data_IF_384100388255
#
_entry.id   IF_384100388255
#
_cell.length_a   1.000
_cell.length_b   1.000
_cell.length_c   1.000
_cell.angle_alpha   90.00
_cell.angle_beta   90.00
_cell.angle_gamma   90.00
#
_symmetry.space_group_name_H-M   'P 1'
#
loop_
_entity.id
_entity.type
_entity.pdbx_description
1 polymer ?
#
# COMPACT_ATOMS: atom_id res chain seq x y z
N UNK A 1 45.96 -69.64 88.77
CA UNK A 1 46.80 -68.62 87.36
C UNK A 1 46.30 -67.34 87.33
N UNK A 2 46.12 -66.00 87.63
CA UNK A 2 46.26 -64.97 87.39
C UNK A 2 45.61 -64.70 86.29
N UNK A 3 44.59 -64.44 86.07
CA UNK A 3 43.38 -64.05 84.74
C UNK A 3 43.79 -62.44 84.73
N UNK A 4 45.10 -62.07 83.75
CA UNK A 4 45.32 -60.45 83.39
C UNK A 4 45.40 -60.39 82.16
N UNK A 5 44.45 -59.08 81.26
CA UNK A 5 44.53 -59.20 80.34
C UNK A 5 45.59 -58.33 79.42
N UNK A 6 46.62 -58.32 80.22
CA UNK A 6 48.17 -58.17 79.39
C UNK A 6 49.30 -59.07 79.64
N UNK A 7 49.73 -59.90 78.90
CA UNK A 7 50.65 -61.33 79.20
C UNK A 7 51.68 -60.60 80.25
N UNK A 8 51.87 -61.14 80.82
CA UNK A 8 52.90 -61.01 82.09
C UNK A 8 54.31 -61.63 81.81
N UNK A 9 55.48 -61.09 81.33
CA UNK A 9 57.06 -61.40 81.39
C UNK A 9 57.43 -61.30 82.53
N UNK A 10 59.12 -62.81 82.95
CA UNK A 10 59.29 -61.77 83.87
C UNK A 10 60.75 -62.61 83.67
N UNK A 11 61.98 -61.54 83.80
CA UNK A 11 63.00 -61.58 83.25
C UNK A 11 64.33 -61.34 84.94
N UNK A 12 63.74 -61.64 85.82
CA UNK A 12 64.52 -61.57 87.64
C UNK A 12 65.95 -62.77 87.22
N UNK A 13 66.84 -62.72 86.50
CA UNK A 13 67.60 -63.57 86.36
C UNK A 13 68.83 -64.13 87.84
N UNK A 14 68.99 -65.56 87.72
CA UNK A 14 70.34 -65.74 88.36
C UNK A 14 69.49 -67.69 88.63
N UNK A 15 70.65 -68.52 88.30
CA UNK A 15 69.64 -70.03 88.41
C UNK A 15 69.48 -70.54 89.22
N UNK A 16 69.78 -69.89 90.21
CA UNK A 16 69.33 -70.07 91.95
C UNK A 16 68.43 -69.06 92.43
N UNK A 17 67.94 -68.45 92.00
CA UNK A 17 66.59 -67.56 92.37
C UNK A 17 65.59 -68.23 92.03
N UNK A 18 64.76 -68.58 92.87
CA UNK A 18 62.92 -68.92 92.74
C UNK A 18 62.25 -67.82 93.15
N UNK A 19 61.31 -67.00 92.58
CA UNK A 19 60.57 -65.77 92.79
C UNK A 19 59.29 -66.02 92.77
N UNK A 20 58.08 -66.20 93.47
CA UNK A 20 56.85 -65.85 93.33
C UNK A 20 56.44 -65.20 91.96
N UNK A 21 57.06 -63.83 91.67
CA UNK A 21 56.57 -63.52 90.03
C UNK A 21 57.11 -64.29 89.09
N UNK A 22 58.22 -65.19 89.01
CA UNK A 22 58.21 -66.20 87.60
C UNK A 22 56.85 -67.44 87.69
N UNK A 23 56.24 -68.00 89.10
CA UNK A 23 55.17 -68.70 89.19
C UNK A 23 53.66 -68.35 88.78
N UNK A 24 53.80 -66.58 89.12
CA UNK A 24 52.29 -66.45 88.46
C UNK A 24 52.51 -65.27 86.97
N UNK A 25 53.87 -65.37 86.19
CA UNK A 25 54.09 -65.25 85.14
C UNK A 25 54.00 -65.81 83.62
N UNK A 26 53.34 -65.41 82.40
CA UNK A 26 52.77 -66.24 81.15
C UNK A 26 54.14 -66.43 80.66
N UNK A 27 55.42 -66.15 81.02
CA UNK A 27 56.32 -66.70 80.58
C UNK A 27 57.46 -66.18 81.34
N UNK A 28 58.34 -66.80 81.40
CA UNK A 28 59.42 -66.97 82.26
C UNK A 28 61.14 -66.91 81.00
N UNK A 29 61.82 -65.76 81.26
CA UNK A 29 62.78 -65.64 80.42
C UNK A 29 64.16 -65.15 82.07
N UNK A 30 65.23 -65.88 80.82
CA UNK A 30 66.49 -65.30 81.98
C UNK A 30 67.43 -64.22 82.39
N UNK A 31 66.93 -63.64 80.82
CA UNK A 31 67.29 -62.29 80.89
C UNK A 31 66.34 -61.07 80.59
N UNK A 32 66.68 -59.77 81.10
CA UNK A 32 65.69 -58.86 80.43
C UNK A 32 65.58 -58.62 78.87
N UNK A 33 66.60 -58.82 78.58
CA UNK A 33 66.91 -59.07 76.55
C UNK A 33 66.10 -60.56 75.99
N UNK A 34 66.09 -61.27 76.94
CA UNK A 34 65.57 -62.55 76.07
C UNK A 34 64.05 -62.59 76.40
N UNK A 35 63.39 -61.82 77.52
CA UNK A 35 62.27 -61.14 77.43
C UNK A 35 61.80 -59.83 76.32
N UNK A 36 62.79 -59.30 76.08
CA UNK A 36 62.33 -58.66 75.08
C UNK A 36 62.45 -58.87 73.36
N UNK A 37 63.18 -60.18 73.68
CA UNK A 37 62.91 -60.97 72.21
C UNK A 37 61.98 -62.00 72.07
N UNK A 38 61.24 -62.29 73.43
CA UNK A 38 60.20 -63.04 73.22
C UNK A 38 58.72 -62.13 73.07
N UNK A 39 58.82 -61.02 73.38
CA UNK A 39 57.94 -60.05 73.46
C UNK A 39 57.47 -58.99 72.62
N UNK A 40 58.91 -58.83 71.60
CA UNK A 40 59.08 -57.89 70.21
C UNK A 40 58.52 -58.27 69.25
N UNK A 41 57.60 -57.72 68.19
CA UNK A 41 56.92 -58.07 67.15
C UNK A 41 57.82 -58.74 66.30
N UNK A 42 57.45 -59.43 65.27
CA UNK A 42 59.00 -59.63 64.48
C UNK A 42 58.67 -58.06 63.55
N UNK A 43 59.85 -57.60 63.24
CA UNK A 43 59.61 -56.36 62.67
C UNK A 43 59.43 -56.42 60.82
N UNK A 44 59.97 -57.34 60.63
CA UNK A 44 59.62 -58.04 59.03
C UNK A 44 57.89 -58.14 59.02
N UNK A 45 57.54 -58.73 59.38
CA UNK A 45 55.76 -58.78 60.17
C UNK A 45 55.06 -57.34 59.80
N UNK A 46 55.71 -56.58 60.57
CA UNK A 46 55.41 -54.74 60.70
C UNK A 46 55.22 -54.23 59.78
N UNK A 47 56.57 -54.43 59.20
CA UNK A 47 56.90 -53.52 57.43
C UNK A 47 56.10 -53.91 57.00
N UNK A 48 56.27 -55.13 56.39
CA UNK A 48 55.04 -55.90 55.57
C UNK A 48 53.11 -55.31 56.23
N UNK A 49 52.83 -55.07 57.24
CA UNK A 49 51.95 -54.87 57.25
C UNK A 49 51.33 -53.14 56.75
N UNK A 50 52.58 -52.65 56.98
CA UNK A 50 52.64 -50.68 56.91
C UNK A 50 52.62 -50.81 55.40
N UNK A 51 52.99 -51.88 54.62
CA UNK A 51 53.38 -51.54 53.24
C UNK A 51 51.63 -51.78 52.71
N UNK A 52 51.20 -52.74 53.09
CA UNK A 52 50.10 -53.47 52.68
C UNK A 52 48.88 -52.41 53.08
N UNK A 53 49.20 -51.46 54.26
CA UNK A 53 48.49 -50.57 54.45
C UNK A 53 48.71 -48.96 53.66
N UNK A 54 49.71 -49.08 53.23
CA UNK A 54 49.80 -48.13 52.13
C UNK A 54 49.95 -48.18 50.72
N UNK A 55 50.18 -49.74 50.27
CA UNK A 55 49.05 -49.81 49.17
C UNK A 55 47.99 -50.04 49.01
N UNK A 56 47.20 -49.84 49.86
CA UNK A 56 45.63 -50.57 49.71
C UNK A 56 45.16 -48.83 49.62
N UNK A 57 45.72 -47.69 50.91
CA UNK A 57 45.73 -46.83 50.98
C UNK A 57 45.62 -45.96 49.54
N UNK A 58 46.62 -45.90 48.92
CA UNK A 58 47.23 -45.30 47.69
C UNK A 58 46.33 -45.83 46.36
N UNK A 59 45.93 -47.34 46.47
CA UNK A 59 44.61 -47.82 45.13
C UNK A 59 43.48 -47.13 45.45
N UNK A 60 42.94 -46.96 46.51
CA UNK A 60 41.62 -46.65 47.08
C UNK A 60 41.38 -44.72 46.96
N UNK A 61 42.75 -44.44 47.50
CA UNK A 61 43.22 -43.24 46.89
C UNK A 61 43.28 -42.49 45.01
N UNK A 62 43.72 -43.24 44.74
CA UNK A 62 43.50 -43.12 42.82
C UNK A 62 42.21 -43.58 42.41
N UNK A 63 42.03 -44.45 42.63
CA UNK A 63 40.68 -45.19 42.18
C UNK A 63 39.38 -43.79 42.40
N UNK A 64 39.06 -43.53 43.96
CA UNK A 64 38.22 -42.22 44.31
C UNK A 64 38.80 -41.34 43.44
N UNK A 65 39.71 -40.91 43.30
CA UNK A 65 40.11 -39.51 42.57
C UNK A 65 39.94 -39.56 41.00
N UNK A 66 40.50 -40.81 40.48
CA UNK A 66 39.99 -41.10 38.74
C UNK A 66 38.91 -41.47 38.56
N UNK A 67 37.43 -41.50 39.58
CA UNK A 67 36.00 -41.73 39.38
C UNK A 67 35.68 -40.60 39.83
N UNK A 68 35.65 -39.56 40.51
CA UNK A 68 35.67 -38.56 40.89
C UNK A 68 36.06 -37.38 39.53
N UNK A 69 37.36 -37.27 38.87
CA UNK A 69 37.43 -36.52 37.94
C UNK A 69 36.47 -37.22 36.51
N UNK A 70 36.63 -38.37 36.68
CA UNK A 70 36.02 -38.80 35.11
C UNK A 70 34.53 -38.62 35.30
N UNK A 71 33.67 -38.33 36.25
CA UNK A 71 32.29 -38.06 36.75
C UNK A 71 32.16 -36.55 36.21
N UNK A 72 33.38 -36.11 36.87
CA UNK A 72 33.34 -34.37 36.97
C UNK A 72 33.19 -33.99 35.32
N UNK A 73 33.92 -34.68 34.38
CA UNK A 73 34.68 -34.48 33.24
C UNK A 73 33.32 -34.80 32.39
N UNK A 74 32.54 -36.09 32.81
CA UNK A 74 31.72 -36.37 31.83
C UNK A 74 29.99 -35.10 32.05
N UNK A 75 30.23 -35.09 33.25
CA UNK A 75 29.54 -33.74 33.23
C UNK A 75 29.39 -32.35 32.92
N UNK A 76 31.18 -32.35 33.12
CA UNK A 76 31.03 -30.65 32.18
C UNK A 76 30.88 -30.83 30.49
N UNK A 77 31.49 -32.40 29.97
CA UNK A 77 31.02 -32.46 28.30
C UNK A 77 29.33 -32.36 28.55
N UNK A 78 28.68 -32.88 29.36
CA UNK A 78 27.28 -32.57 28.85
C UNK A 78 26.62 -31.51 29.43
N UNK A 79 26.97 -30.91 30.01
CA UNK A 79 26.56 -29.34 30.10
C UNK A 79 26.67 -28.66 28.99
N UNK A 80 28.36 -28.41 27.94
CA UNK A 80 29.03 -28.00 26.85
C UNK A 80 28.45 -28.79 26.28
N UNK A 81 27.87 -29.80 25.81
CA UNK A 81 26.65 -30.16 25.02
C UNK A 81 25.40 -29.71 24.70
N UNK A 82 24.73 -29.29 26.04
CA UNK A 82 23.79 -28.71 26.41
C UNK A 82 23.79 -27.20 26.22
N UNK A 83 24.94 -26.82 26.12
CA UNK A 83 25.14 -25.28 26.32
C UNK A 83 25.02 -25.16 24.73
N UNK A 84 25.83 -25.89 23.92
CA UNK A 84 26.11 -25.44 22.47
C UNK A 84 24.78 -25.99 21.83
N UNK A 85 23.70 -26.69 21.75
CA UNK A 85 22.67 -26.95 22.01
C UNK A 85 21.90 -26.11 21.75
N UNK A 86 21.48 -25.36 23.25
CA UNK A 86 21.02 -23.99 23.01
C UNK A 86 21.54 -22.71 22.13
N UNK A 87 22.90 -22.68 22.39
CA UNK A 87 22.95 -21.29 21.64
C UNK A 87 22.60 -21.73 19.73
N UNK A 88 23.04 -23.08 19.77
CA UNK A 88 22.34 -23.37 18.00
C UNK A 88 20.59 -23.10 17.87
N UNK A 89 19.97 -23.42 18.98
CA UNK A 89 18.56 -23.36 18.57
C UNK A 89 18.27 -21.91 18.97
N UNK A 90 18.97 -20.66 19.90
CA UNK A 90 18.88 -19.48 20.03
C UNK A 90 19.26 -18.80 18.85
N UNK A 91 20.15 -18.97 17.96
CA UNK A 91 20.93 -18.80 16.67
C UNK A 91 19.75 -19.37 15.46
N UNK A 92 19.63 -19.58 15.34
CA UNK A 92 18.00 -20.20 14.52
C UNK A 92 16.81 -19.69 14.79
N UNK A 93 16.53 -19.45 16.05
CA UNK A 93 15.44 -18.91 16.36
C UNK A 93 15.65 -17.29 16.11
N UNK A 94 16.85 -16.56 16.41
CA UNK A 94 17.23 -15.65 15.96
C UNK A 94 16.65 -15.09 14.82
N UNK A 95 17.67 -16.21 13.14
CA UNK A 95 17.70 -15.85 12.14
C UNK A 95 16.24 -16.34 11.72
N UNK A 96 15.33 -17.09 12.21
CA UNK A 96 13.89 -17.12 12.27
C UNK A 96 13.30 -15.62 12.07
N UNK A 97 13.74 -15.04 13.22
CA UNK A 97 12.98 -13.53 13.40
C UNK A 97 13.11 -12.80 12.52
N UNK A 98 14.55 -12.48 12.27
CA UNK A 98 15.08 -11.87 11.43
C UNK A 98 14.85 -11.73 9.84
N UNK A 99 14.43 -13.12 9.57
CA UNK A 99 13.57 -13.20 7.82
C UNK A 99 12.14 -13.27 8.18
N UNK A 100 11.01 -13.58 9.34
CA UNK A 100 10.10 -12.93 9.04
C UNK A 100 9.57 -11.28 9.60
N UNK A 101 10.78 -10.66 10.33
CA UNK A 101 10.70 -9.23 9.81
C UNK A 101 10.56 -8.90 8.69
N UNK A 102 11.92 -9.40 8.00
CA UNK A 102 12.46 -8.95 6.43
C UNK A 102 11.21 -9.08 5.67
N UNK A 103 10.74 -10.62 5.79
CA UNK A 103 9.23 -10.99 5.02
C UNK A 103 7.90 -10.06 4.76
N UNK A 104 8.24 -9.60 6.37
CA UNK A 104 6.47 -8.50 6.72
C UNK A 104 7.30 -6.94 6.05
N UNK A 105 8.03 -6.91 6.30
CA UNK A 105 8.42 -5.45 5.61
C UNK A 105 8.21 -5.06 3.97
N UNK A 106 8.92 -6.08 3.53
CA UNK A 106 8.57 -6.41 2.05
C UNK A 106 7.54 -6.71 1.59
N UNK A 107 6.62 -7.35 2.25
CA UNK A 107 5.15 -7.60 2.04
C UNK A 107 4.54 -6.45 2.28
N UNK A 108 4.66 -5.89 3.35
CA UNK A 108 3.58 -4.81 3.30
C UNK A 108 4.25 -3.36 2.45
N UNK A 109 5.10 -3.00 2.32
CA UNK A 109 5.94 -2.29 1.59
C UNK A 109 4.83 -2.78 0.02
N UNK A 110 5.42 -3.80 -0.28
CA UNK A 110 4.68 -4.21 -1.84
C UNK A 110 3.10 -3.95 -1.95
N UNK A 111 2.03 -4.44 -0.48
CA UNK A 111 0.75 -4.11 -0.64
C UNK A 111 0.74 -2.51 -0.53
N UNK A 112 1.37 -1.94 0.23
CA UNK A 112 1.24 -0.51 0.17
C UNK A 112 1.37 0.29 -1.18
N UNK A 113 2.64 -0.47 -1.94
CA UNK A 113 2.53 0.58 -2.99
C UNK A 113 1.47 0.10 -4.09
N UNK A 114 1.12 -1.19 -4.10
CA UNK A 114 0.05 -2.12 -4.97
C UNK A 114 -1.62 -1.30 -4.84
N UNK A 115 -2.15 -1.14 -3.39
CA UNK A 115 -3.40 -0.28 -2.89
C UNK A 115 -2.98 1.63 -3.47
N UNK A 116 -1.70 1.90 -3.43
CA UNK A 116 -1.34 3.02 -3.96
C UNK A 116 -1.49 3.44 -5.08
N UNK A 117 -1.21 2.39 -6.02
CA UNK A 117 -1.20 2.43 -7.72
C UNK A 117 -2.59 2.01 -8.25
N UNK A 118 -3.04 1.55 -7.11
CA UNK A 118 -4.19 1.28 -7.64
C UNK A 118 -5.43 2.25 -7.58
N UNK A 119 -5.19 2.80 -6.26
CA UNK A 119 -6.05 4.25 -6.00
C UNK A 119 -5.75 5.17 -7.10
N UNK A 120 -4.52 5.47 -7.07
CA UNK A 120 -4.28 6.56 -8.30
C UNK A 120 -4.78 6.20 -9.57
N UNK A 121 -4.55 5.14 -10.27
CA UNK A 121 -5.38 4.80 -11.43
C UNK A 121 -6.84 4.97 -11.61
N UNK A 122 -7.29 4.55 -10.43
CA UNK A 122 -8.78 4.91 -10.18
C UNK A 122 -9.27 5.79 -10.39
N UNK A 123 -8.61 7.17 -9.47
CA UNK A 123 -8.66 8.54 -9.59
C UNK A 123 -8.18 9.14 -11.11
N UNK A 124 -7.39 8.42 -11.47
CA UNK A 124 -6.61 9.26 -13.06
C UNK A 124 -8.26 9.07 -13.95
N UNK A 125 -8.31 7.52 -13.56
CA UNK A 125 -9.94 7.05 -15.15
C UNK A 125 -10.97 8.00 -14.49
N UNK A 126 -11.38 7.99 -13.51
CA UNK A 126 -12.34 9.09 -12.90
C UNK A 126 -12.38 10.49 -14.05
N UNK A 127 -10.96 11.05 -13.37
CA UNK A 127 -10.73 12.17 -13.77
C UNK A 127 -11.02 12.31 -15.57
N UNK A 128 -10.46 11.33 -16.19
CA UNK A 128 -10.43 11.06 -17.09
C UNK A 128 -12.09 11.01 -17.92
N UNK A 129 -12.72 10.10 -17.28
CA UNK A 129 -14.41 10.24 -17.58
C UNK A 129 -15.02 11.76 -17.69
N UNK A 130 -14.83 12.45 -16.50
CA UNK A 130 -15.44 13.36 -15.68
C UNK A 130 -14.82 14.54 -16.77
N UNK A 131 -13.54 14.39 -17.39
CA UNK A 131 -13.07 15.50 -18.65
C UNK A 131 -13.82 15.40 -19.92
N UNK A 132 -14.12 14.29 -20.15
CA UNK A 132 -14.60 14.04 -21.23
C UNK A 132 -15.85 13.86 -21.34
N UNK A 133 -16.51 13.90 -20.21
CA UNK A 133 -18.12 14.14 -19.92
C UNK A 133 -18.30 16.09 -20.18
N UNK A 134 -17.87 16.41 -19.52
CA UNK A 134 -17.64 17.97 -19.75
C UNK A 134 -16.92 18.77 -21.43
N UNK A 135 -16.37 18.03 -21.55
CA UNK A 135 -16.06 18.17 -23.25
C UNK A 135 -17.13 18.08 -24.39
N UNK A 136 -17.74 16.24 -24.03
CA UNK A 136 -18.86 16.47 -25.30
C UNK A 136 -20.02 17.15 -24.50
N UNK A 137 -20.93 17.55 -23.24
CA UNK A 137 -21.57 18.63 -23.25
C UNK A 137 -21.17 19.81 -23.39
N UNK A 138 -20.10 20.46 -23.23
CA UNK A 138 -19.05 21.94 -23.88
C UNK A 138 -19.41 21.42 -25.53
N UNK A 139 -19.21 20.07 -26.07
CA UNK A 139 -19.75 20.39 -27.57
C UNK A 139 -20.70 20.30 -27.87
N UNK A 140 -21.60 19.87 -27.29
CA UNK A 140 -23.45 19.42 -28.00
C UNK A 140 -24.01 21.11 -27.33
N UNK A 141 -23.83 21.42 -26.51
CA UNK A 141 -24.00 22.62 -25.76
C UNK A 141 -23.94 23.89 -27.72
N UNK A 142 -22.55 24.12 -27.81
CA UNK A 142 -22.05 24.63 -28.89
C UNK A 142 -22.74 24.51 -30.08
N UNK A 143 -22.94 23.28 -30.43
CA UNK A 143 -23.68 22.75 -31.37
C UNK A 143 -25.38 23.34 -31.42
N UNK A 144 -25.73 22.92 -30.41
CA UNK A 144 -27.25 23.83 -30.13
C UNK A 144 -27.31 25.02 -30.28
N UNK A 145 -26.53 25.49 -29.92
CA UNK A 145 -26.03 27.26 -29.70
C UNK A 145 -25.96 27.69 -31.13
N UNK A 146 -25.19 27.02 -31.92
CA UNK A 146 -24.79 27.46 -33.28
C UNK A 146 -26.60 27.18 -34.21
N UNK A 147 -26.75 25.73 -33.50
CA UNK A 147 -28.06 25.41 -34.53
C UNK A 147 -29.01 26.84 -34.50
N UNK A 148 -29.34 27.03 -32.92
CA UNK A 148 -30.53 28.31 -33.06
C UNK A 148 -29.79 29.40 -33.82
N UNK A 149 -28.55 29.48 -33.34
CA UNK A 149 -27.97 31.34 -34.35
C UNK A 149 -28.71 31.05 -35.92
N UNK A 150 -28.11 29.64 -36.05
CA UNK A 150 -28.09 29.55 -37.75
C UNK A 150 -30.02 29.83 -38.16
N UNK A 151 -30.68 29.25 -37.37
CA UNK A 151 -32.40 29.64 -37.65
C UNK A 151 -32.77 31.31 -37.25
N UNK A 152 -32.72 31.59 -36.37
CA UNK A 152 -32.61 32.98 -36.21
C UNK A 152 -32.22 33.88 -37.39
N UNK A 153 -30.65 33.57 -38.15
CA UNK A 153 -30.51 34.17 -39.33
C UNK A 153 -31.47 34.12 -40.45
N UNK A 154 -31.89 32.58 -40.27
CA UNK A 154 -32.90 32.48 -41.98
C UNK A 154 -33.87 33.06 -41.14
N UNK A 155 -34.76 32.89 -40.43
CA UNK A 155 -36.19 33.65 -40.04
C UNK A 155 -36.24 34.83 -40.38
N UNK A 156 -34.95 35.73 -39.96
CA UNK A 156 -34.77 37.44 -40.15
C UNK A 156 -34.59 37.41 -41.36
N UNK A 157 -34.09 36.45 -42.10
CA UNK A 157 -33.66 36.73 -44.17
C UNK A 157 -35.05 36.63 -44.24
N UNK A 158 -35.57 35.04 -44.13
CA UNK A 158 -37.44 35.12 -44.56
C UNK A 158 -38.11 36.29 -44.31
N UNK A 159 -38.03 36.74 -42.95
CA UNK A 159 -39.07 37.60 -42.37
C UNK A 159 -39.08 39.13 -42.91
N UNK A 160 -37.69 39.27 -43.48
CA UNK A 160 -37.05 40.59 -44.19
C UNK A 160 -37.54 40.65 -45.79
N UNK A 161 -37.20 39.42 -46.51
CA UNK A 161 -37.78 38.81 -47.50
C UNK A 161 -38.84 39.12 -48.25
N UNK A 162 -39.72 38.63 -47.10
CA UNK A 162 -41.47 38.49 -47.21
C UNK A 162 -41.66 40.24 -46.53
N UNK A 163 -41.17 40.67 -45.75
CA UNK A 163 -41.39 42.16 -45.70
C UNK A 163 -41.67 43.06 -46.99
N UNK A 164 -40.16 43.04 -47.89
CA UNK A 164 -40.03 43.40 -48.75
C UNK A 164 -40.76 42.83 -49.86
N UNK A 165 -41.19 42.24 -50.22
CA UNK A 165 -42.27 41.87 -51.11
C UNK A 165 -43.45 42.01 -50.52
N UNK A 166 -43.81 42.19 -49.63
CA UNK A 166 -45.38 42.71 -49.57
C UNK A 166 -44.76 43.96 -49.39
N UNK A 167 -43.96 45.22 -48.95
CA UNK A 167 -44.09 46.23 -49.41
C UNK A 167 -44.07 46.42 -50.67
N UNK A 168 -42.95 45.99 -51.74
CA UNK A 168 -43.15 46.16 -53.03
C UNK A 168 -44.40 45.81 -53.74
N UNK A 169 -45.40 44.63 -53.19
CA UNK A 169 -46.19 44.52 -53.95
C UNK A 169 -47.83 45.53 -53.88
N UNK A 170 -47.17 46.74 -51.85
CA UNK A 170 -48.30 47.28 -51.82
C UNK A 170 -47.93 48.66 -52.56
N UNK A 171 -46.87 48.65 -52.56
CA UNK A 171 -46.06 49.92 -53.82
C UNK A 171 -46.33 49.99 -55.37
N UNK A 172 -46.33 48.57 -55.61
CA UNK A 172 -46.43 48.37 -56.97
C UNK A 172 -47.95 48.79 -57.28
N UNK A 173 -49.17 48.02 -56.15
CA UNK A 173 -50.20 48.27 -56.44
C UNK A 173 -50.60 49.82 -56.37
N UNK A 174 -50.33 50.93 -54.92
CA UNK A 174 -50.26 51.86 -54.92
C UNK A 174 -49.96 52.59 -56.31
N UNK A 175 -48.90 52.52 -56.65
CA UNK A 175 -48.27 53.03 -58.11
C UNK A 175 -49.61 52.87 -59.27
N UNK A 176 -49.96 51.81 -59.65
CA UNK A 176 -51.10 51.27 -60.41
C UNK A 176 -52.31 52.29 -60.28
N UNK A 177 -52.56 52.36 -59.08
CA UNK A 177 -53.93 52.91 -58.47
C UNK A 177 -53.72 54.75 -58.71
N UNK A 178 -52.56 54.98 -58.47
CA UNK A 178 -52.27 56.24 -59.27
C UNK A 178 -52.32 56.67 -60.45
N UNK A 179 -51.76 55.47 -61.21
CA UNK A 179 -51.62 55.34 -63.08
C UNK A 179 -53.17 55.58 -63.38
N UNK A 180 -53.81 54.70 -62.93
CA UNK A 180 -55.16 54.34 -63.14
C UNK A 180 -56.20 56.10 -62.94
N UNK A 181 -56.25 56.67 -62.03
CA UNK A 181 -56.52 58.04 -61.52
C UNK A 181 -56.34 58.96 -62.37
N UNK A 182 -54.71 59.04 -62.72
CA UNK A 182 -54.44 59.89 -63.71
C UNK A 182 -54.68 59.93 -64.93
N UNK A 183 -54.86 58.82 -65.69
CA UNK A 183 -55.76 58.65 -66.67
C UNK A 183 -57.20 58.53 -66.62
N UNK A 184 -57.59 58.03 -65.90
CA UNK A 184 -58.84 58.42 -66.15
C UNK A 184 -59.37 60.34 -65.88
N UNK A 185 -58.50 60.85 -65.22
CA UNK A 185 -58.24 62.29 -65.27
C UNK A 185 -57.55 63.31 -66.40
N UNK A 186 -57.10 62.19 -67.27
CA UNK A 186 -56.66 62.58 -68.35
C UNK A 186 -57.78 62.52 -69.67
N UNK A 187 -58.58 61.05 -69.29
CA UNK A 187 -59.38 60.82 -70.14
C UNK A 187 -60.33 62.12 -70.43
N UNK A 188 -60.78 62.22 -68.87
CA UNK A 188 -61.95 63.26 -68.59
C UNK A 188 -61.61 64.95 -69.35
N UNK A 189 -60.30 65.04 -68.65
CA UNK A 189 -59.78 66.08 -69.58
C UNK A 189 -59.91 66.51 -71.14
N UNK A 190 -59.56 64.56 -71.71
CA UNK A 190 -59.58 65.06 -73.42
C UNK A 190 -61.16 65.07 -73.92
N UNK A 191 -62.16 64.38 -73.27
CA UNK A 191 -63.24 64.78 -73.64
C UNK A 191 -63.63 65.90 -73.29
N UNK A 192 -63.11 66.98 -72.31
CA UNK A 192 -63.28 68.03 -72.16
C UNK A 192 -63.21 69.17 -73.05
N UNK A 193 -62.04 68.59 -74.18
CA UNK A 193 -61.34 69.49 -75.14
C UNK A 193 -61.98 69.31 -76.27
N UNK A 194 -62.31 67.93 -76.87
CA UNK A 194 -63.56 67.68 -78.02
C UNK A 194 -64.36 68.13 -77.55
N UNK A 195 -65.29 67.88 -77.21
CA UNK A 195 -66.29 69.04 -76.43
C UNK A 195 -66.20 70.44 -77.14
N UNK A 196 -65.14 71.28 -76.41
CA UNK A 196 -64.86 72.49 -76.99
C UNK A 196 -64.73 72.84 -78.26
N UNK A 197 -63.89 71.79 -78.94
CA UNK A 197 -63.52 71.66 -80.18
C UNK A 197 -64.53 71.85 -81.43
N UNK A 198 -65.75 70.48 -80.84
CA UNK A 198 -66.80 70.51 -81.81
C UNK A 198 -67.86 71.71 -81.36
N UNK A 199 -68.12 72.43 -80.43
CA UNK A 199 -68.49 73.50 -80.19
C UNK A 199 -68.01 74.28 -80.70
N UNK A 200 -66.63 74.70 -80.93
CA UNK A 200 -65.89 76.13 -81.90
C UNK A 200 -66.70 75.49 -83.21
N UNK A 201 -66.36 73.94 -83.76
CA UNK A 201 -66.54 73.74 -85.21
C UNK A 201 -68.22 73.66 -85.63
N UNK A 202 -68.90 73.78 -84.53
CA UNK A 202 -70.31 74.47 -85.10
C UNK A 202 -70.70 75.61 -84.77
N UNK A 203 -69.95 76.44 -84.41
CA UNK A 203 -69.85 77.67 -84.14
C UNK A 203 -69.48 78.63 -85.59
N UNK A 204 -68.46 78.30 -85.96
CA UNK A 204 -67.42 78.28 -87.29
C UNK A 204 -68.49 78.01 -88.12
N UNK A 205 -69.39 76.59 -88.16
CA UNK A 205 -70.40 76.27 -89.57
C UNK A 205 -71.26 77.34 -89.45
N UNK A 206 -71.55 77.51 -88.22
CA UNK A 206 -73.25 78.64 -88.16
C UNK A 206 -72.41 79.66 -88.45
N UNK A 207 -71.44 80.20 -88.52
CA UNK A 207 -70.88 81.47 -89.02
C UNK A 207 -70.65 81.42 -90.52
N UNK A 208 -70.15 80.72 -91.18
CA UNK A 208 -70.31 80.40 -92.66
C UNK A 208 -71.51 79.97 -93.42
N UNK A 209 -72.53 79.45 -92.79
CA UNK A 209 -73.52 79.21 -93.28
C UNK A 209 -74.24 80.80 -93.37
N UNK A 210 -74.14 81.76 -92.05
CA UNK A 210 -74.53 83.29 -91.83
C UNK A 210 -74.07 83.85 -92.99
N UNK A 211 -72.61 83.73 -93.72
CA UNK A 211 -71.89 84.44 -94.48
C UNK A 211 -72.19 83.22 -96.07
N UNK A 212 -72.40 82.41 -96.24
CA UNK A 212 -72.87 81.86 -97.34
C UNK A 212 -74.61 82.77 -97.55
N UNK A 213 -75.38 83.11 -96.49
CA UNK A 213 -76.86 83.37 -96.70
C UNK A 213 -76.32 84.90 -96.88
N UNK A 214 -75.50 85.20 -96.27
CA UNK A 214 -75.06 86.92 -96.47
C UNK A 214 -75.23 87.30 -98.05
N UNK A 215 -74.09 85.86 -98.28
CA UNK A 215 -73.93 86.24 -99.97
C UNK A 215 -74.87 85.70 -101.25
N UNK A 216 -76.14 85.17 -100.55
CA UNK A 216 -77.03 84.52 -101.76
C UNK A 216 -78.34 85.96 -101.27
N UNK A 217 -78.10 86.87 -100.36
CA UNK A 217 -79.16 87.74 -100.52
C UNK A 217 -79.19 88.95 -100.93
N UNK A 218 -77.70 88.98 -101.32
CA UNK A 218 -77.10 90.43 -101.57
C UNK A 218 -77.31 90.11 -103.63
N UNK A 219 -77.43 89.21 -104.18
CA UNK A 219 -77.59 88.82 -105.44
C UNK A 219 -79.30 89.17 -106.44
N UNK A 220 -80.12 89.63 -105.32
CA UNK A 220 -81.01 90.03 -106.12
C UNK A 220 -81.60 91.54 -105.86
#
# INVERSE_FOLDING_TARGET
MADCASPTVVAVGHEDDETLAEAVAVHRSMTPTDAGVAVAPDLASVRQRVADIEHRVDRAYTSVVTDRVAALTQRLDAGLQTLQQRAQARKATRQRTADLEHRITVAYEALVTSRLTAIETQLNDAYQVLEHAAETDAMTARAAQRRVGGLESRIDTAYQTRVDREFGALEARIEDGYRDVETDARVQARESETRRLRIAIIVLLVVLGLTLLALAVGVL
#
